data_IF_542614490796
#
_entry.id   IF_542614490796
#
_cell.length_a   1.000
_cell.length_b   1.000
_cell.length_c   1.000
_cell.angle_alpha   90.00
_cell.angle_beta   90.00
_cell.angle_gamma   90.00
#
_symmetry.space_group_name_H-M   'P 1'
#
loop_
_entity.id
_entity.type
_entity.pdbx_description
1 polymer ?
#
# COMPACT_ATOMS: atom_id res chain seq x y z
N UNK A 1 -36.54 11.22 -12.32
CA UNK A 1 -35.46 11.54 -11.59
C UNK A 1 -34.45 11.73 -11.88
N UNK A 2 -33.66 13.14 -10.99
CA UNK A 2 -32.37 13.22 -11.75
C UNK A 2 -31.97 11.90 -11.76
N UNK A 3 -30.52 11.56 -12.64
CA UNK A 3 -29.98 10.32 -12.85
C UNK A 3 -29.29 10.12 -11.75
N UNK A 4 -29.20 9.03 -10.77
CA UNK A 4 -27.90 9.24 -9.85
C UNK A 4 -26.63 8.83 -10.04
N UNK A 5 -25.73 9.65 -9.40
CA UNK A 5 -24.25 8.95 -9.42
C UNK A 5 -23.75 7.88 -9.49
N UNK A 6 -23.23 7.22 -10.94
CA UNK A 6 -22.79 5.85 -11.20
C UNK A 6 -21.26 5.84 -10.28
N UNK A 7 -20.78 6.68 -10.06
CA UNK A 7 -19.21 6.78 -9.17
C UNK A 7 -19.39 6.64 -7.96
N UNK A 8 -18.51 5.44 -7.12
CA UNK A 8 -19.13 4.66 -5.54
C UNK A 8 -18.07 6.22 -4.85
N UNK A 9 -18.57 6.38 -3.55
CA UNK A 9 -18.39 6.91 -2.73
C UNK A 9 -16.64 6.15 -2.03
N UNK A 10 -15.98 7.41 -1.89
CA UNK A 10 -14.87 6.08 -1.59
C UNK A 10 -13.83 6.50 0.07
N UNK A 11 -13.19 6.38 0.57
CA UNK A 11 -13.00 6.80 2.04
C UNK A 11 -11.19 6.38 1.72
N UNK A 12 -10.81 7.51 2.09
CA UNK A 12 -9.16 7.44 2.06
C UNK A 12 -8.49 7.63 3.45
N UNK A 13 -7.75 6.97 3.50
CA UNK A 13 -6.87 6.89 4.85
C UNK A 13 -5.18 7.49 4.76
N UNK A 14 -4.28 6.42 5.00
CA UNK A 14 -2.82 6.38 4.92
C UNK A 14 -2.27 6.76 3.57
N UNK A 15 -1.15 7.60 2.98
CA UNK A 15 -0.73 7.63 1.81
C UNK A 15 -0.03 6.76 1.63
N UNK A 16 0.53 6.47 0.41
CA UNK A 16 1.82 5.04 0.82
C UNK A 16 2.71 5.03 -0.20
N UNK A 17 3.26 4.90 -0.10
CA UNK A 17 4.74 5.07 -0.78
C UNK A 17 5.51 3.82 -0.54
N UNK A 18 6.03 2.74 -2.10
CA UNK A 18 6.55 1.71 -1.78
C UNK A 18 7.87 2.17 -3.20
N UNK A 19 8.80 2.12 -2.31
CA UNK A 19 10.08 2.87 -2.95
C UNK A 19 10.95 1.08 -3.42
N UNK A 20 11.53 0.81 -4.31
CA UNK A 20 11.82 -0.33 -4.94
C UNK A 20 13.47 0.12 -5.52
N UNK A 21 14.55 -0.49 -4.83
CA UNK A 21 15.53 -0.33 -4.91
C UNK A 21 17.03 -1.31 -5.28
N UNK A 22 17.79 -1.25 -6.44
CA UNK A 22 18.88 -2.14 -6.95
C UNK A 22 19.70 -1.46 -5.74
N UNK A 23 20.47 -1.98 -5.29
CA UNK A 23 21.78 -2.02 -4.37
C UNK A 23 23.04 -2.37 -5.06
N UNK A 24 24.15 -1.82 -5.02
CA UNK A 24 25.22 -1.40 -5.64
C UNK A 24 26.26 -1.90 -4.90
N UNK A 25 26.03 -3.31 -4.88
CA UNK A 25 26.63 -4.26 -4.01
C UNK A 25 28.67 -4.13 -4.71
N UNK A 26 28.90 -3.73 -5.56
CA UNK A 26 29.74 -3.46 -6.17
C UNK A 26 31.38 -2.62 -5.14
N UNK A 27 29.85 -1.15 -6.17
CA UNK A 27 30.87 0.19 -4.93
C UNK A 27 30.82 -0.09 -3.36
N UNK A 28 29.67 -0.89 -3.05
CA UNK A 28 29.60 -0.88 -0.88
C UNK A 28 30.62 -1.84 -0.89
N UNK A 29 31.05 -2.79 -1.56
CA UNK A 29 32.95 -3.13 -1.07
C UNK A 29 33.75 -2.99 -1.14
N UNK A 30 33.85 -2.01 -2.24
CA UNK A 30 35.09 -0.83 -2.26
C UNK A 30 35.53 -0.36 -0.83
N UNK A 31 34.29 -0.32 -0.18
CA UNK A 31 34.74 0.61 0.90
C UNK A 31 35.39 -0.06 2.23
N UNK A 32 36.03 0.75 3.10
CA UNK A 32 36.60 0.38 4.07
C UNK A 32 35.42 -0.19 5.14
N UNK A 33 35.77 -1.15 5.94
CA UNK A 33 35.13 -1.68 6.94
C UNK A 33 34.52 -0.37 7.72
N UNK A 34 35.14 0.47 8.42
CA UNK A 34 34.76 1.58 9.71
C UNK A 34 33.95 2.14 8.81
N UNK A 35 33.60 2.82 7.15
CA UNK A 35 32.57 3.33 6.59
C UNK A 35 31.92 2.85 6.59
N UNK A 36 31.58 1.31 6.23
CA UNK A 36 30.24 0.88 6.18
C UNK A 36 29.59 0.22 7.47
N UNK A 37 30.25 0.18 8.18
CA UNK A 37 29.98 0.44 9.77
C UNK A 37 29.42 1.40 9.92
N UNK A 38 29.77 2.93 9.72
CA UNK A 38 29.25 4.03 10.16
C UNK A 38 27.87 4.33 8.78
N UNK A 39 28.13 4.14 7.88
CA UNK A 39 26.81 3.44 6.97
C UNK A 39 25.29 3.20 7.17
N UNK A 40 26.08 1.66 7.99
CA UNK A 40 25.15 1.42 8.26
C UNK A 40 24.31 1.33 9.72
N UNK A 41 25.01 2.12 10.60
CA UNK A 41 24.42 2.17 11.92
C UNK A 41 23.74 3.81 11.70
N UNK A 42 23.99 4.19 10.46
CA UNK A 42 22.91 5.75 10.18
C UNK A 42 21.97 5.23 9.99
N UNK A 43 21.89 4.46 9.00
CA UNK A 43 20.87 3.99 8.25
C UNK A 43 19.70 3.07 9.11
N UNK A 44 20.57 2.32 10.16
CA UNK A 44 20.22 1.57 10.92
C UNK A 44 19.20 2.36 12.12
N UNK A 45 19.69 3.67 12.47
CA UNK A 45 19.34 4.32 13.23
C UNK A 45 17.87 5.42 12.93
N UNK A 46 18.14 5.45 11.18
CA UNK A 46 17.27 5.96 10.49
C UNK A 46 16.27 5.22 10.58
N UNK A 47 15.95 3.77 10.12
CA UNK A 47 15.12 2.99 9.89
C UNK A 47 14.26 2.50 11.35
N UNK A 48 14.67 2.36 12.68
CA UNK A 48 14.25 2.33 14.06
C UNK A 48 13.32 3.43 14.00
N UNK A 49 13.78 4.76 13.50
CA UNK A 49 12.98 5.85 13.99
C UNK A 49 11.13 5.64 12.92
N UNK A 50 11.94 5.07 12.03
CA UNK A 50 10.59 4.93 10.95
C UNK A 50 9.54 3.75 11.20
N UNK A 51 10.21 2.41 11.61
CA UNK A 51 9.61 1.54 12.35
C UNK A 51 8.74 1.61 13.42
N UNK A 52 9.14 2.84 14.43
CA UNK A 52 8.50 3.03 15.38
C UNK A 52 7.12 3.75 15.23
N UNK A 53 7.57 4.41 14.09
CA UNK A 53 6.27 5.53 13.46
C UNK A 53 6.15 6.69 14.45
N UNK A 54 4.75 7.35 14.50
CA UNK A 54 4.72 8.25 15.06
C UNK A 54 2.94 8.27 15.32
N UNK A 55 2.82 8.23 16.60
CA UNK A 55 0.77 8.52 16.95
C UNK A 55 0.37 9.28 16.99
N UNK A 56 1.29 10.54 17.39
CA UNK A 56 0.28 12.16 17.75
C UNK A 56 0.34 13.02 16.21
N UNK A 57 -0.59 13.74 16.32
CA UNK A 57 -1.21 14.27 17.08
C UNK A 57 -2.66 13.34 16.83
N UNK A 58 -2.57 12.70 15.94
CA UNK A 58 -3.83 12.20 15.66
C UNK A 58 -4.26 10.06 15.71
N UNK A 59 -2.96 9.96 16.68
CA UNK A 59 -2.97 8.38 16.54
C UNK A 59 -2.96 7.19 15.86
N UNK A 60 -2.32 8.34 14.29
CA UNK A 60 -1.97 6.97 13.27
C UNK A 60 -0.77 6.75 13.38
N UNK A 61 -0.21 5.36 12.66
CA UNK A 61 1.21 4.73 13.01
C UNK A 61 1.96 5.25 12.14
N UNK A 62 1.85 5.90 11.35
CA UNK A 62 2.88 6.21 10.38
C UNK A 62 4.07 6.23 10.02
N UNK A 63 4.28 4.51 9.85
CA UNK A 63 5.04 3.77 10.22
C UNK A 63 6.40 3.26 8.35
N UNK A 64 7.04 2.95 8.51
CA UNK A 64 7.80 2.35 7.23
C UNK A 64 8.45 1.00 7.89
N UNK A 65 8.80 0.44 6.24
CA UNK A 65 9.07 -1.49 6.59
C UNK A 65 10.19 -1.31 5.59
N UNK A 66 11.42 -2.29 5.38
CA UNK A 66 12.20 -2.71 5.14
C UNK A 66 12.17 -3.93 4.11
N UNK A 67 12.40 -3.94 3.34
CA UNK A 67 11.93 -6.02 2.82
C UNK A 67 13.22 -6.00 1.72
N UNK A 68 13.83 -6.67 2.35
CA UNK A 68 14.96 -7.89 1.30
C UNK A 68 14.60 -8.32 0.17
N UNK A 69 14.09 -7.51 -1.41
CA UNK A 69 13.80 -8.68 -2.16
C UNK A 69 14.18 -9.82 -2.81
N UNK A 70 13.64 -10.71 -3.38
CA UNK A 70 14.14 -11.81 -3.58
C UNK A 70 13.88 -11.72 -5.17
N UNK A 71 14.78 -11.98 -5.94
CA UNK A 71 14.93 -12.11 -7.79
C UNK A 71 15.36 -10.40 -8.26
N UNK A 72 15.40 -10.65 -9.53
CA UNK A 72 16.36 -9.19 -10.40
C UNK A 72 15.71 -8.08 -10.27
N UNK A 73 14.63 -8.08 -9.95
CA UNK A 73 13.61 -6.82 -9.89
C UNK A 73 14.31 -5.38 -8.90
N UNK A 74 14.95 -5.90 -7.83
CA UNK A 74 15.13 -5.03 -7.14
C UNK A 74 16.08 -6.26 -5.84
N UNK A 75 17.20 -5.25 -4.93
CA UNK A 75 17.28 -5.88 -3.94
C UNK A 75 16.50 -5.29 -2.73
N UNK A 76 15.52 -3.97 -2.26
CA UNK A 76 15.27 -3.85 -1.31
C UNK A 76 13.94 -2.85 -1.74
N UNK A 77 12.95 -2.99 -0.76
CA UNK A 77 12.10 -2.62 -1.11
C UNK A 77 11.25 -1.66 0.32
N UNK A 78 11.14 -0.43 0.39
CA UNK A 78 10.98 0.62 1.68
C UNK A 78 9.28 0.89 1.37
N UNK A 79 8.24 0.42 2.61
CA UNK A 79 6.88 0.81 2.24
C UNK A 79 7.10 1.66 3.77
N UNK A 80 5.85 3.16 3.49
CA UNK A 80 5.89 4.12 3.89
C UNK A 80 5.05 4.33 3.82
N UNK A 81 4.06 4.84 5.09
CA UNK A 81 2.63 5.17 5.25
C UNK A 81 2.32 6.26 6.16
N UNK A 82 1.85 7.49 5.80
CA UNK A 82 2.06 8.64 5.91
C UNK A 82 0.55 9.39 6.22
N UNK A 83 0.30 10.32 6.64
CA UNK A 83 -0.91 11.58 7.08
C UNK A 83 -1.24 12.01 5.58
N UNK A 84 -0.08 12.49 4.19
CA UNK A 84 0.03 13.43 4.10
C UNK A 84 1.20 12.49 2.51
N UNK A 85 0.91 13.33 1.73
CA UNK A 85 1.93 12.98 0.12
C UNK A 85 3.38 14.21 0.88
N UNK A 86 2.44 15.29 1.54
CA UNK A 86 4.47 16.08 2.10
C UNK A 86 4.85 15.27 2.95
N UNK A 87 4.57 14.74 4.16
CA UNK A 87 5.27 13.56 4.84
C UNK A 87 5.75 12.68 3.81
N UNK A 88 5.58 12.14 2.92
CA UNK A 88 5.88 11.24 2.15
C UNK A 88 7.09 11.45 1.26
N UNK A 89 7.35 13.04 0.88
CA UNK A 89 7.99 13.50 0.18
C UNK A 89 9.01 13.95 1.29
N UNK A 90 8.77 14.25 2.58
CA UNK A 90 9.73 14.24 2.99
C UNK A 90 10.83 12.59 3.69
N UNK A 91 9.64 12.06 3.60
CA UNK A 91 10.62 10.54 3.73
C UNK A 91 11.71 10.24 2.48
N UNK A 92 11.14 10.82 1.52
CA UNK A 92 11.94 10.55 -0.04
C UNK A 92 13.36 11.32 0.58
N UNK A 93 13.37 12.52 0.39
CA UNK A 93 14.17 13.53 0.94
C UNK A 93 15.35 13.01 1.99
N UNK A 94 14.31 12.36 3.38
CA UNK A 94 15.63 12.53 4.46
C UNK A 94 16.60 10.83 4.03
N UNK A 95 15.61 9.96 3.12
CA UNK A 95 16.19 9.14 2.56
C UNK A 95 17.68 9.40 1.47
N UNK A 96 17.48 10.09 0.49
CA UNK A 96 17.83 10.98 0.09
C UNK A 96 19.55 11.63 0.84
N UNK A 97 19.35 12.24 1.97
CA UNK A 97 20.55 12.65 2.60
C UNK A 97 21.06 11.83 3.66
N UNK A 98 20.63 10.29 3.49
CA UNK A 98 22.26 9.80 3.83
C UNK A 98 22.93 8.86 3.58
N UNK A 99 23.91 8.63 4.06
CA UNK A 99 25.37 8.24 3.85
C UNK A 99 25.28 6.91 2.93
N UNK A 100 24.07 6.24 2.69
CA UNK A 100 23.67 5.07 1.88
C UNK A 100 23.33 5.05 0.99
N UNK A 101 22.75 6.54 0.69
CA UNK A 101 21.78 6.68 -0.69
C UNK A 101 22.28 6.43 -2.11
N UNK A 102 23.54 6.85 -2.06
CA UNK A 102 24.72 7.02 -2.95
C UNK A 102 24.44 5.29 -3.62
N UNK A 103 24.32 4.30 -2.77
CA UNK A 103 24.41 2.88 -2.75
C UNK A 103 23.26 2.68 -3.75
N UNK A 104 22.12 3.17 -3.77
CA UNK A 104 20.87 2.62 -3.98
C UNK A 104 20.19 3.51 -5.42
N UNK A 105 20.18 2.80 -5.75
CA UNK A 105 19.44 3.01 -7.40
C UNK A 105 18.17 2.70 -7.16
N UNK A 106 16.96 3.53 -7.83
CA UNK A 106 15.71 3.20 -8.10
C UNK A 106 15.34 2.58 -9.34
N UNK A 107 14.66 1.68 -8.86
CA UNK A 107 14.42 0.99 -10.43
C UNK A 107 12.81 1.47 -10.49
N UNK A 108 11.73 1.02 -9.06
CA UNK A 108 10.19 1.53 -9.23
C UNK A 108 9.90 2.09 -8.25
N UNK A 109 8.89 2.89 -8.30
CA UNK A 109 8.06 3.24 -7.25
C UNK A 109 6.49 2.95 -7.45
N UNK A 110 5.78 3.32 -6.11
CA UNK A 110 4.24 3.40 -6.61
C UNK A 110 3.72 3.94 -5.31
N UNK A 111 2.90 4.97 -5.48
CA UNK A 111 2.17 6.19 -5.16
C UNK A 111 1.07 5.85 -4.81
N UNK A 112 0.15 5.56 -3.67
CA UNK A 112 -1.14 5.72 -3.62
C UNK A 112 -1.86 5.75 -2.02
N UNK A 113 -3.17 5.62 -2.50
CA UNK A 113 -3.74 5.59 -1.41
C UNK A 113 -4.30 4.97 -0.56
N UNK A 114 -4.33 4.22 0.98
CA UNK A 114 -5.58 3.51 1.78
C UNK A 114 -6.78 3.65 1.37
N UNK A 115 -7.33 3.32 0.63
CA UNK A 115 -8.58 3.35 -0.03
C UNK A 115 -10.07 2.22 0.55
N UNK A 116 -11.22 2.78 1.00
CA UNK A 116 -12.07 1.60 0.95
C UNK A 116 -13.42 2.51 0.19
N UNK A 117 -14.01 1.41 -0.77
CA UNK A 117 -14.86 1.72 -1.71
C UNK A 117 -16.18 1.07 -1.01
N UNK A 118 -17.30 2.45 -1.00
CA UNK A 118 -18.28 2.28 -0.73
C UNK A 118 -19.44 2.05 -1.26
N UNK A 119 -18.96 0.88 -2.46
CA UNK A 119 -20.04 0.46 -3.60
C UNK A 119 -21.32 0.20 -2.87
N UNK A 120 -21.98 -0.61 -2.27
CA UNK A 120 -23.35 -0.83 -1.56
C UNK A 120 -23.77 0.47 -0.80
N UNK A 121 -23.23 1.09 -0.47
CA UNK A 121 -23.48 2.41 0.59
C UNK A 121 -23.90 3.63 0.05
N UNK A 122 -22.93 3.78 -1.04
CA UNK A 122 -23.35 4.83 -2.07
C UNK A 122 -24.86 4.67 -2.87
N UNK A 123 -24.82 3.63 -3.39
CA UNK A 123 -26.34 3.57 -3.74
C UNK A 123 -27.72 3.75 -3.25
N UNK A 124 -27.21 3.55 -1.91
CA UNK A 124 -28.36 3.89 -0.41
C UNK A 124 -28.45 5.28 0.22
N UNK A 125 -27.39 5.81 0.06
CA UNK A 125 -26.81 7.15 0.04
C UNK A 125 -27.07 8.03 -0.74
N UNK A 126 -27.10 7.84 -1.69
CA UNK A 126 -27.42 8.69 -3.44
C UNK A 126 -28.94 8.61 -3.08
N UNK A 127 -29.51 7.41 -3.19
CA UNK A 127 -30.70 7.38 -2.97
C UNK A 127 -31.89 8.70 -1.89
N UNK A 128 -31.22 8.03 -0.42
CA UNK A 128 -32.11 8.95 0.69
C UNK A 128 -31.86 10.53 0.22
N UNK A 129 -30.48 10.66 -0.61
CA UNK A 129 -30.52 12.34 -1.11
C UNK A 129 -31.36 12.77 -1.98
N UNK A 130 -31.59 11.97 -2.76
CA UNK A 130 -32.28 12.39 -3.74
C UNK A 130 -34.14 12.12 -3.41
N UNK A 131 -34.65 11.03 -2.23
CA UNK A 131 -35.19 11.09 -1.41
C UNK A 131 -36.12 12.31 -0.65
N UNK A 132 -34.64 13.09 -0.27
CA UNK A 132 -35.08 14.38 0.20
C UNK A 132 -34.69 15.41 -0.80
N UNK A 133 -35.03 15.05 -2.02
CA UNK A 133 -35.54 16.09 -3.05
C UNK A 133 -33.79 17.43 -3.53
N UNK A 134 -32.83 16.42 -3.01
CA UNK A 134 -31.31 16.58 -3.43
C UNK A 134 -30.87 16.52 -4.74
N UNK A 135 -30.29 17.48 -5.36
CA UNK A 135 -30.08 17.46 -6.85
C UNK A 135 -28.67 17.03 -6.68
N UNK A 136 -27.94 16.20 -7.26
CA UNK A 136 -26.68 15.51 -7.80
C UNK A 136 -25.70 16.71 -8.28
N UNK A 137 -24.72 17.15 -7.25
CA UNK A 137 -23.48 17.73 -7.57
C UNK A 137 -23.80 19.13 -7.02
N UNK A 138 -25.27 19.23 -6.32
CA UNK A 138 -25.26 20.88 -5.53
C UNK A 138 -24.34 20.86 -4.06
N UNK A 139 -24.27 21.80 -3.50
CA UNK A 139 -23.67 22.18 -2.67
C UNK A 139 -24.25 21.47 -1.31
N UNK A 140 -25.79 21.30 -1.46
CA UNK A 140 -26.49 20.47 -0.77
C UNK A 140 -26.18 19.15 -0.58
N UNK A 141 -26.31 18.59 -1.72
CA UNK A 141 -26.01 17.08 -2.15
C UNK A 141 -24.92 16.61 -1.65
N UNK A 142 -23.70 17.89 -2.32
CA UNK A 142 -22.40 17.13 -1.37
C UNK A 142 -21.95 16.86 -0.04
N UNK A 143 -22.31 18.11 0.67
CA UNK A 143 -22.75 17.92 2.14
C UNK A 143 -23.58 17.20 2.91
N UNK A 144 -24.40 16.45 2.33
CA UNK A 144 -25.53 15.18 2.58
C UNK A 144 -24.65 14.18 2.58
N UNK A 145 -23.84 14.03 1.37
CA UNK A 145 -22.83 13.04 1.26
C UNK A 145 -21.68 12.87 1.93
N UNK A 146 -21.19 14.10 2.32
CA UNK A 146 -20.20 14.07 3.06
C UNK A 146 -20.25 13.92 4.82
N UNK A 147 -21.28 14.09 4.98
CA UNK A 147 -22.13 13.95 6.07
C UNK A 147 -22.32 12.47 6.49
N UNK A 148 -22.72 11.56 5.70
CA UNK A 148 -22.75 9.96 5.55
C UNK A 148 -21.91 9.50 5.40
N UNK A 149 -20.64 10.14 4.87
CA UNK A 149 -19.07 9.30 5.15
C UNK A 149 -18.09 9.29 5.66
N UNK A 150 -18.72 11.22 6.57
CA UNK A 150 -17.90 10.84 7.57
C UNK A 150 -18.24 10.35 9.08
N UNK A 151 -19.78 9.54 9.25
CA UNK A 151 -20.17 8.58 10.17
C UNK A 151 -19.46 7.44 9.79
N UNK A 152 -19.77 6.95 8.63
CA UNK A 152 -18.64 5.71 8.10
C UNK A 152 -17.42 5.56 8.39
N UNK A 153 -16.60 6.46 8.38
CA UNK A 153 -15.06 6.96 8.24
C UNK A 153 -14.79 6.73 9.99
N UNK A 154 -15.40 7.32 10.56
CA UNK A 154 -15.20 7.09 12.42
C UNK A 154 -15.20 5.57 12.55
N UNK A 155 -16.12 4.50 11.91
CA UNK A 155 -16.17 3.26 12.06
C UNK A 155 -15.28 2.40 11.61
N UNK A 156 -14.31 3.02 10.36
CA UNK A 156 -13.74 2.57 9.47
C UNK A 156 -12.13 2.96 9.98
N UNK A 157 -11.47 3.62 10.78
CA UNK A 157 -10.72 4.73 10.73
C UNK A 157 -9.17 3.65 11.07
N UNK A 158 -9.24 2.45 11.56
CA UNK A 158 -8.21 1.61 11.89
C UNK A 158 -7.98 0.66 10.59
N UNK A 159 -9.26 0.54 9.68
CA UNK A 159 -8.69 0.13 8.21
C UNK A 159 -8.35 0.92 7.60
N UNK A 160 -8.69 2.64 7.41
CA UNK A 160 -8.30 3.41 6.92
C UNK A 160 -6.21 3.80 6.98
N UNK A 161 -5.86 3.59 8.34
CA UNK A 161 -4.74 3.77 9.27
C UNK A 161 -3.98 2.83 9.79
N UNK A 162 -3.90 1.81 8.53
CA UNK A 162 -3.64 0.55 9.29
C UNK A 162 -2.00 0.70 10.05
N UNK A 163 -1.50 0.15 10.81
CA UNK A 163 -0.53 -0.46 11.02
C UNK A 163 0.34 -1.60 10.03
N UNK A 164 1.80 -1.46 9.76
CA UNK A 164 2.15 -2.60 8.78
C UNK A 164 2.49 -3.51 9.63
N UNK A 165 1.83 -4.75 9.40
CA UNK A 165 1.71 -5.82 9.81
C UNK A 165 3.51 -6.55 9.60
N UNK A 166 3.45 -7.10 11.53
CA UNK A 166 4.67 -7.59 11.64
C UNK A 166 4.97 -8.53 11.01
N UNK A 167 4.53 -9.36 9.61
CA UNK A 167 4.69 -10.35 9.02
C UNK A 167 6.37 -10.56 8.53
N UNK A 168 7.02 -11.88 8.50
CA UNK A 168 7.88 -12.50 7.69
C UNK A 168 8.37 -11.82 6.20
N UNK A 169 7.30 -12.00 5.49
CA UNK A 169 7.15 -11.75 4.19
C UNK A 169 6.16 -11.07 3.76
N UNK A 170 6.57 -10.24 2.58
CA UNK A 170 5.69 -9.31 1.56
C UNK A 170 5.53 -9.68 0.28
N UNK A 171 4.20 -9.56 -0.47
CA UNK A 171 4.35 -9.79 -2.14
C UNK A 171 3.48 -8.67 -2.23
N UNK A 172 3.73 -7.69 -2.84
CA UNK A 172 3.63 -6.41 -3.21
C UNK A 172 3.42 -6.66 -5.31
N UNK A 173 2.18 -6.22 -5.27
CA UNK A 173 1.80 -6.28 -6.90
C UNK A 173 0.94 -5.21 -7.04
N UNK A 174 0.88 -4.21 -8.49
CA UNK A 174 -0.10 -3.12 -8.55
C UNK A 174 -1.18 -4.27 -9.58
N UNK A 175 -2.05 -3.85 -9.84
CA UNK A 175 -3.40 -4.23 -10.19
C UNK A 175 -4.33 -2.96 -10.65
N UNK A 176 -5.72 -3.54 -11.91
CA UNK A 176 -5.80 -2.82 -12.58
C UNK A 176 -7.60 -4.10 -13.34
N UNK A 177 -8.39 -3.14 -12.98
CA UNK A 177 -9.38 -3.75 -13.41
C UNK A 177 -9.39 -3.88 -15.01
N UNK A 178 -9.84 -4.12 -16.45
CA UNK A 178 -9.58 -3.80 -17.15
C UNK A 178 -10.42 -3.02 -18.19
N UNK A 179 -10.12 -2.27 -18.78
CA UNK A 179 -11.34 -0.68 -18.87
C UNK A 179 -12.49 -1.16 -19.86
N UNK A 180 -13.56 -0.76 -19.47
CA UNK A 180 -14.71 -0.94 -20.53
C UNK A 180 -15.78 -2.94 -19.75
N UNK A 181 -15.17 -2.83 -18.28
CA UNK A 181 -15.53 -4.46 -17.24
C UNK A 181 -15.75 -3.31 -16.34
N UNK A 182 -16.17 -2.63 -16.31
CA UNK A 182 -16.39 -2.02 -14.64
C UNK A 182 -17.62 -2.44 -14.31
N UNK A 183 -18.85 -2.71 -14.96
CA UNK A 183 -20.33 -3.06 -14.75
C UNK A 183 -20.06 -4.39 -14.25
N UNK A 184 -19.36 -5.32 -15.15
CA UNK A 184 -19.14 -6.72 -14.89
C UNK A 184 -18.33 -7.02 -13.43
N UNK A 185 -17.25 -6.36 -12.91
CA UNK A 185 -16.41 -6.23 -12.28
C UNK A 185 -17.17 -6.00 -10.95
N UNK A 186 -18.69 -5.20 -10.88
CA UNK A 186 -19.29 -5.08 -9.82
C UNK A 186 -20.14 -5.64 -9.48
N UNK A 187 -20.56 -6.16 -10.63
CA UNK A 187 -21.87 -7.45 -10.45
C UNK A 187 -22.15 -9.01 -10.40
N UNK A 188 -20.80 -9.44 -10.93
CA UNK A 188 -20.23 -10.89 -10.56
C UNK A 188 -20.14 -11.17 -9.13
N UNK A 189 -20.86 -12.20 -8.88
CA UNK A 189 -20.35 -12.90 -7.25
C UNK A 189 -18.47 -13.06 -7.20
N UNK A 190 -18.36 -12.29 -6.36
CA UNK A 190 -16.61 -12.48 -5.85
C UNK A 190 -16.77 -13.48 -4.60
N UNK A 191 -16.22 -14.46 -5.04
CA UNK A 191 -15.69 -15.96 -4.33
C UNK A 191 -15.36 -15.31 -2.70
N UNK A 192 -15.84 -15.83 -1.89
CA UNK A 192 -15.74 -15.47 -0.53
C UNK A 192 -14.25 -16.43 0.03
N UNK A 193 -13.20 -15.13 -0.26
CA UNK A 193 -12.08 -15.41 -0.11
C UNK A 193 -11.97 -15.13 1.91
N UNK A 194 -12.73 -15.37 2.70
CA UNK A 194 -12.54 -14.67 3.93
C UNK A 194 -11.68 -16.18 4.91
N UNK A 195 -12.48 -17.13 4.19
CA UNK A 195 -11.31 -18.54 4.33
C UNK A 195 -10.35 -18.80 4.41
N UNK A 196 -9.34 -18.04 3.76
CA UNK A 196 -7.83 -18.44 3.46
C UNK A 196 -7.50 -16.70 3.76
N UNK A 197 -7.89 -16.14 4.25
CA UNK A 197 -7.26 -14.32 4.46
C UNK A 197 -7.07 -14.77 6.32
N UNK A 198 -6.44 -15.76 6.54
CA UNK A 198 -5.50 -15.50 7.86
C UNK A 198 -4.33 -15.11 7.70
N UNK A 199 -3.96 -14.13 6.42
CA UNK A 199 -3.26 -13.02 6.33
C UNK A 199 -3.39 -11.60 5.87
N UNK A 200 -2.49 -10.77 6.49
CA UNK A 200 -3.67 -9.40 6.08
C UNK A 200 -2.86 -9.18 4.52
N UNK A 201 -4.11 -8.23 4.41
CA UNK A 201 -4.27 -7.65 2.92
C UNK A 201 -4.06 -6.04 3.57
N UNK A 202 -3.68 -5.29 2.72
CA UNK A 202 -3.80 -3.64 2.64
C UNK A 202 -3.69 -3.56 0.97
N UNK A 203 -4.66 -3.06 0.70
CA UNK A 203 -5.42 -2.78 -0.52
C UNK A 203 -5.11 -0.98 -0.78
N UNK A 204 -4.74 -0.45 -1.61
CA UNK A 204 -4.47 0.76 -1.71
C UNK A 204 -4.43 1.33 -3.03
N UNK A 205 -5.50 2.85 -3.29
CA UNK A 205 -5.73 2.88 -4.62
C UNK A 205 -4.86 4.04 -4.72
N UNK A 206 -4.46 4.65 -6.65
CA UNK A 206 -3.84 4.96 -6.62
C UNK A 206 -4.28 6.05 -8.02
N UNK A 207 -5.87 5.41 -8.63
CA UNK A 207 -6.21 6.37 -10.06
C UNK A 207 -5.42 7.96 -9.66
N UNK A 208 -4.86 8.31 -11.15
CA UNK A 208 -4.61 9.31 -10.85
C UNK A 208 -3.29 9.93 -9.55
N UNK A 209 -2.60 9.07 -9.28
CA UNK A 209 -1.55 9.00 -8.71
C UNK A 209 -0.37 8.22 -9.13
N UNK A 210 -0.54 6.88 -9.47
CA UNK A 210 0.37 5.83 -10.64
C UNK A 210 -0.19 5.28 -11.04
N UNK A 211 0.58 4.75 -11.89
CA UNK A 211 0.16 4.21 -13.67
C UNK A 211 -1.05 2.99 -13.58
N UNK A 212 -1.21 2.55 -12.21
CA UNK A 212 -2.25 1.16 -11.77
C UNK A 212 -3.32 1.82 -11.08
N UNK A 213 -4.14 0.80 -11.08
CA UNK A 213 -5.48 1.51 -10.31
C UNK A 213 -5.78 1.01 -8.78
N UNK A 214 -5.11 -0.06 -8.59
CA UNK A 214 -4.60 -0.37 -7.21
C UNK A 214 -3.20 -1.20 -7.07
N UNK A 215 -2.48 -1.07 -5.76
CA UNK A 215 -1.38 -1.66 -5.23
C UNK A 215 -1.91 -2.23 -4.03
N UNK A 216 -1.54 -3.63 -3.80
CA UNK A 216 -1.73 -4.79 -3.17
C UNK A 216 -0.65 -5.52 -2.42
N UNK A 217 -0.73 -4.86 -1.01
CA UNK A 217 0.17 -5.70 0.16
C UNK A 217 0.05 -6.80 0.62
N UNK A 218 0.14 -7.57 0.16
CA UNK A 218 0.17 -9.48 1.30
C UNK A 218 0.54 -9.51 2.32
N UNK A 219 0.88 -9.90 2.86
CA UNK A 219 1.41 -9.98 4.72
C UNK A 219 1.50 -11.40 5.27
N UNK A 220 2.32 -12.24 5.17
CA UNK A 220 2.47 -13.85 5.59
C UNK A 220 3.87 -13.80 6.66
N UNK A 221 4.10 -15.17 7.29
CA UNK A 221 4.87 -16.01 7.46
C UNK A 221 5.24 -17.22 6.95
N UNK A 222 4.77 -17.49 5.92
CA UNK A 222 4.88 -18.16 5.27
C UNK A 222 4.44 -17.95 3.70
N UNK A 223 4.97 -17.93 2.46
CA UNK A 223 4.87 -17.10 1.44
C UNK A 223 3.97 -18.08 0.69
N UNK A 224 4.01 -18.92 0.88
CA UNK A 224 3.34 -20.51 -0.11
C UNK A 224 2.00 -19.82 0.17
N UNK A 225 1.49 -19.35 0.90
CA UNK A 225 0.23 -18.74 1.04
C UNK A 225 0.01 -17.81 -0.03
N UNK A 226 0.57 -17.10 -0.47
CA UNK A 226 0.58 -16.20 -1.62
C UNK A 226 0.37 -16.44 -2.82
N UNK A 227 1.20 -17.81 -3.10
CA UNK A 227 0.49 -18.76 -4.51
C UNK A 227 -0.61 -19.42 -4.57
N UNK A 228 -0.84 -20.02 -3.44
CA UNK A 228 -2.52 -20.10 -2.81
C UNK A 228 -3.32 -19.53 -3.21
N UNK A 229 -2.93 -18.45 -2.94
CA UNK A 229 -4.26 -17.18 -2.73
C UNK A 229 -4.19 -16.60 -4.46
N UNK A 230 -3.16 -16.42 -4.99
CA UNK A 230 -3.29 -15.75 -6.03
C UNK A 230 -3.45 -17.06 -7.30
N UNK A 231 -3.30 -18.52 -6.91
CA UNK A 231 -3.99 -19.75 -7.59
C UNK A 231 -5.32 -19.71 -7.90
N UNK A 232 -5.54 -19.27 -6.50
CA UNK A 232 -7.48 -19.66 -6.33
C UNK A 232 -7.92 -18.37 -7.46
N UNK A 233 -7.30 -16.83 -6.95
CA UNK A 233 -7.42 -15.88 -7.90
C UNK A 233 -8.09 -15.96 -9.07
N UNK A 234 -7.38 -16.94 -9.80
CA UNK A 234 -7.33 -17.10 -11.39
C UNK A 234 -8.35 -18.09 -11.79
N UNK A 235 -9.16 -18.63 -10.67
CA UNK A 235 -10.32 -19.73 -10.91
C UNK A 235 -11.67 -18.29 -10.84
N UNK A 236 -11.99 -17.83 -9.67
CA UNK A 236 -12.70 -16.77 -9.33
C UNK A 236 -12.53 -15.61 -11.09
N UNK A 237 -13.95 -15.62 -11.61
CA UNK A 237 -14.20 -14.81 -13.07
C UNK A 237 -13.91 -13.87 -12.87
N UNK A 238 -14.29 -13.04 -11.45
CA UNK A 238 -13.75 -11.44 -11.48
C UNK A 238 -12.07 -10.90 -11.85
N UNK A 239 -11.35 -11.86 -10.81
CA UNK A 239 -9.73 -11.99 -11.09
C UNK A 239 -9.09 -12.25 -12.36
N UNK A 240 -10.03 -13.37 -12.78
CA UNK A 240 -9.08 -14.42 -14.22
C UNK A 240 -9.41 -13.81 -15.37
N UNK A 241 -10.76 -13.02 -15.69
CA UNK A 241 -11.16 -12.30 -16.82
C UNK A 241 -11.33 -10.96 -16.85
N UNK A 242 -11.79 -9.91 -15.03
CA UNK A 242 -11.78 -8.46 -15.65
C UNK A 242 -10.44 -7.74 -14.73
N UNK A 243 -9.48 -8.68 -13.78
CA UNK A 243 -8.17 -8.33 -13.64
C UNK A 243 -7.02 -7.74 -14.45
N UNK A 244 -5.90 -7.09 -14.51
CA UNK A 244 -4.92 -6.91 -15.03
C UNK A 244 -4.01 -7.28 -13.72
N UNK A 245 -2.58 -7.75 -13.52
CA UNK A 245 -1.74 -7.56 -12.20
C UNK A 245 -0.42 -7.42 -13.20
N UNK A 246 0.25 -6.68 -12.32
CA UNK A 246 1.37 -6.08 -12.82
C UNK A 246 2.42 -7.19 -12.36
N UNK A 247 3.58 -6.34 -12.04
CA UNK A 247 4.62 -7.20 -11.34
C UNK A 247 4.82 -7.36 -10.03
N UNK A 248 5.10 -8.50 -9.71
CA UNK A 248 5.12 -9.70 -8.57
C UNK A 248 6.13 -9.07 -7.73
N UNK A 249 6.38 -8.75 -6.49
CA UNK A 249 7.69 -8.38 -5.70
C UNK A 249 7.65 -8.99 -3.78
N UNK A 250 8.20 -10.33 -4.45
CA UNK A 250 8.48 -10.94 -3.00
C UNK A 250 9.79 -10.74 -2.00
N UNK A 251 9.66 -10.47 -1.15
CA UNK A 251 10.66 -10.08 -0.16
C UNK A 251 10.30 -10.43 1.19
N UNK A 252 11.52 -10.64 2.01
CA UNK A 252 11.77 -11.09 3.29
C UNK A 252 11.86 -9.58 4.76
N UNK A 253 11.15 -9.95 5.38
CA UNK A 253 11.35 -8.40 6.41
C UNK A 253 12.50 -8.36 6.79
N UNK A 254 13.19 -7.08 6.84
CA UNK A 254 14.65 -6.74 6.90
C UNK A 254 14.30 -5.60 8.44
N UNK A 255 14.64 -5.91 9.49
CA UNK A 255 14.58 -5.13 10.68
C UNK A 255 15.64 -3.89 10.88
N UNK A 256 15.74 -2.77 11.41
CA UNK A 256 16.78 -2.38 12.07
C UNK A 256 17.96 -2.25 13.12
N UNK A 257 17.53 -3.23 13.72
CA UNK A 257 18.12 -4.12 14.60
C UNK A 257 18.97 -5.15 13.33
N UNK A 258 18.47 -5.84 12.61
CA UNK A 258 19.14 -6.59 11.78
C UNK A 258 19.55 -6.55 10.13
N UNK A 259 19.97 -4.95 10.04
CA UNK A 259 20.31 -4.66 8.87
C UNK A 259 22.08 -5.18 8.38
N UNK A 260 22.63 -4.80 9.58
CA UNK A 260 24.36 -5.29 9.42
C UNK A 260 24.04 -6.61 8.83
N UNK A 261 22.90 -7.55 9.14
CA UNK A 261 22.99 -8.61 8.37
C UNK A 261 22.96 -8.72 7.12
N UNK A 262 21.93 -7.99 6.83
CA UNK A 262 21.76 -7.72 5.23
C UNK A 262 22.92 -7.11 4.70
N UNK A 263 24.05 -6.05 5.11
CA UNK A 263 24.77 -5.99 4.45
C UNK A 263 25.87 -7.12 4.28
N UNK A 264 25.88 -7.64 5.35
CA UNK A 264 26.86 -8.72 5.51
C UNK A 264 26.75 -9.75 4.76
N UNK A 265 25.31 -10.19 4.25
CA UNK A 265 24.75 -11.47 3.79
C UNK A 265 24.56 -12.33 4.54
N UNK A 266 24.46 -12.46 5.83
CA UNK A 266 23.96 -13.21 6.89
C UNK A 266 22.49 -13.05 6.93
N UNK A 267 21.82 -12.18 7.01
CA UNK A 267 20.28 -12.41 7.33
C UNK A 267 19.83 -13.71 6.87
N UNK A 268 19.46 -14.28 8.11
CA UNK A 268 18.40 -15.25 7.73
C UNK A 268 17.08 -15.14 8.07
#
# INVERSE_FOLDING_TARGET
MPELPQVPLTLEGSNVLHQIFRFDWTAWKKLPLDERTAISAEFSALLARWEAGNTEPNGHPNQSALFSQIGHKGDLILIHFRDSLEDLNRVELELAQTSLYPFLQQTSSYLSVVELGLYESSEKIYAQLAEKGLEPGTPEWNAGAGEATARTFASLSSRLFPAIPPAKYLCFYPMDRKRGEQVNWYTEPMADRRTMMHERQIITGSIGLDDWEWGVDLFADDPIIFKKLIYEMRFDKVSAVYASFGQFFLSVRVHAANINQWFDGTLA
#
